data_IF_507050196481
#
_entry.id   IF_507050196481
#
_cell.length_a   1.000
_cell.length_b   1.000
_cell.length_c   1.000
_cell.angle_alpha   90.00
_cell.angle_beta   90.00
_cell.angle_gamma   90.00
#
_symmetry.space_group_name_H-M   'P 1'
#
loop_
_entity.id
_entity.type
_entity.pdbx_description
1 polymer ?
#
# COMPACT_ATOMS: atom_id res chain seq x y z
N UNK A 1 2.79 27.04 12.24
CA UNK A 1 3.43 27.58 11.41
C UNK A 1 4.66 28.19 11.58
N UNK A 2 5.30 28.23 10.32
CA UNK A 2 6.83 29.41 10.62
C UNK A 2 6.40 30.78 10.53
N UNK A 3 4.70 31.34 11.13
CA UNK A 3 4.01 32.62 10.92
C UNK A 3 3.82 32.62 12.22
N UNK A 4 3.98 32.01 13.38
CA UNK A 4 3.57 31.72 14.73
C UNK A 4 1.85 31.94 14.93
N UNK A 5 1.21 31.16 13.48
CA UNK A 5 0.39 30.61 14.19
C UNK A 5 0.29 29.17 14.72
N UNK A 6 -0.55 28.94 15.54
CA UNK A 6 -0.71 27.91 16.07
C UNK A 6 -1.63 26.90 15.66
N UNK A 7 -1.00 26.13 15.30
CA UNK A 7 -2.42 24.71 14.05
C UNK A 7 -2.53 23.41 15.25
N UNK A 8 -3.71 23.09 14.96
CA UNK A 8 -4.33 22.11 15.94
C UNK A 8 -5.12 21.21 15.05
N UNK A 9 -4.27 19.93 15.14
CA UNK A 9 -4.75 18.54 15.13
C UNK A 9 -5.68 17.70 15.95
N UNK A 10 -6.14 18.31 16.74
CA UNK A 10 -7.48 17.52 17.80
C UNK A 10 -8.24 17.03 16.35
N UNK A 11 -8.93 17.16 15.43
CA UNK A 11 -9.52 16.86 14.89
C UNK A 11 -9.00 16.34 13.46
N UNK A 12 -7.87 15.62 13.74
CA UNK A 12 -7.19 15.03 12.50
C UNK A 12 -6.53 13.59 12.86
N UNK A 13 -6.97 13.34 11.37
CA UNK A 13 -6.44 11.83 11.36
C UNK A 13 -4.66 12.04 10.58
N UNK A 14 -3.68 11.74 11.42
CA UNK A 14 -2.91 11.58 10.68
C UNK A 14 -1.83 10.56 10.33
N UNK A 15 -2.20 10.43 9.07
CA UNK A 15 -1.33 8.88 8.51
C UNK A 15 0.12 9.06 8.13
N UNK A 16 0.85 7.97 8.29
CA UNK A 16 2.47 8.07 8.14
C UNK A 16 2.62 6.51 7.26
N UNK A 17 3.20 6.80 6.17
CA UNK A 17 3.50 5.36 5.36
C UNK A 17 5.00 5.18 5.15
N UNK A 18 5.56 3.92 5.08
CA UNK A 18 6.97 3.78 5.01
C UNK A 18 7.41 1.86 4.68
N UNK A 19 8.27 2.56 3.53
CA UNK A 19 8.80 1.01 3.18
C UNK A 19 9.38 0.13 3.47
N UNK A 20 10.10 0.51 5.10
CA UNK A 20 10.67 0.18 6.07
C UNK A 20 10.64 -1.61 6.33
N UNK A 21 11.05 -2.69 6.04
CA UNK A 21 10.67 -3.97 5.94
C UNK A 21 10.03 -4.48 4.96
N UNK A 22 10.33 -4.02 3.81
CA UNK A 22 9.02 -4.10 2.62
C UNK A 22 9.78 -5.87 2.09
N UNK A 23 11.12 -5.77 2.02
CA UNK A 23 12.09 -6.99 1.70
C UNK A 23 11.18 -8.32 2.62
N UNK A 24 10.84 -8.18 4.18
CA UNK A 24 10.78 -8.69 5.00
C UNK A 24 9.23 -9.43 4.43
N UNK A 25 8.87 -8.27 4.44
CA UNK A 25 7.02 -8.27 3.78
C UNK A 25 7.12 -9.45 2.48
N UNK A 26 8.27 -9.54 1.63
CA UNK A 26 8.26 -10.23 0.42
C UNK A 26 8.40 -11.53 0.38
N UNK A 27 9.38 -11.59 1.61
CA UNK A 27 10.21 -12.85 1.41
C UNK A 27 9.39 -13.98 2.43
N UNK A 28 8.14 -13.39 3.16
CA UNK A 28 7.20 -13.65 4.06
C UNK A 28 5.93 -14.08 3.65
N UNK A 29 6.22 -13.91 2.30
CA UNK A 29 4.98 -13.96 1.85
C UNK A 29 4.18 -14.89 1.17
N UNK A 30 3.07 -15.47 1.23
CA UNK A 30 2.21 -16.79 0.80
C UNK A 30 1.51 -17.22 1.49
N UNK A 31 1.81 -16.68 2.73
CA UNK A 31 0.59 -17.21 3.90
C UNK A 31 0.16 -16.46 4.49
N UNK A 32 -1.08 -16.15 4.38
CA UNK A 32 -2.33 -14.93 4.89
C UNK A 32 -3.05 -15.50 6.22
N UNK A 33 -2.39 -16.93 6.89
CA UNK A 33 -2.71 -16.99 8.27
C UNK A 33 -3.12 -16.05 9.51
N UNK A 34 -3.42 -15.98 10.00
CA UNK A 34 -3.20 -14.78 11.50
C UNK A 34 -1.98 -15.37 11.93
N UNK A 35 -1.44 -16.13 12.19
CA UNK A 35 -0.35 -16.11 12.48
C UNK A 35 0.99 -16.19 11.87
N UNK A 36 0.89 -16.27 10.85
CA UNK A 36 1.77 -15.86 9.46
C UNK A 36 1.99 -14.13 9.81
N UNK A 37 0.52 -13.76 9.68
CA UNK A 37 0.87 -12.11 10.13
C UNK A 37 1.28 -11.62 11.37
N UNK A 38 1.00 -12.26 12.03
CA UNK A 38 2.06 -11.91 13.74
C UNK A 38 3.06 -12.24 13.53
N UNK A 39 3.69 -12.73 13.04
CA UNK A 39 5.08 -13.51 12.69
C UNK A 39 5.83 -11.78 12.07
N UNK A 40 5.62 -12.31 10.62
CA UNK A 40 5.56 -11.05 9.70
C UNK A 40 5.64 -9.16 10.82
N UNK A 41 4.29 -9.18 11.43
CA UNK A 41 4.40 -8.18 11.98
C UNK A 41 5.53 -7.99 13.25
N UNK A 42 5.66 -8.71 13.83
CA UNK A 42 7.11 -8.98 14.48
C UNK A 42 8.38 -8.53 14.23
N UNK A 43 8.36 -8.96 12.89
CA UNK A 43 9.78 -8.66 12.13
C UNK A 43 9.87 -7.73 11.67
N UNK A 44 8.83 -6.82 10.83
CA UNK A 44 8.59 -5.54 10.49
C UNK A 44 9.02 -4.68 11.55
N UNK A 45 8.38 -5.04 12.69
CA UNK A 45 8.95 -4.05 14.20
C UNK A 45 9.52 -3.78 14.77
N UNK A 46 10.75 -4.98 14.44
CA UNK A 46 11.78 -5.23 14.84
C UNK A 46 12.83 -3.92 13.80
N UNK A 47 12.68 -3.80 12.70
CA UNK A 47 12.97 -3.27 11.76
C UNK A 47 12.73 -1.56 12.36
N UNK A 48 11.67 -1.49 12.74
CA UNK A 48 11.21 -0.14 12.73
C UNK A 48 11.62 0.30 13.79
N UNK A 49 11.66 -0.26 14.96
CA UNK A 49 12.70 -0.03 16.44
C UNK A 49 14.29 0.18 16.12
N UNK A 50 14.59 -0.05 15.06
CA UNK A 50 15.94 -0.19 14.74
C UNK A 50 16.02 1.24 13.87
N UNK A 51 15.24 2.03 13.44
CA UNK A 51 15.13 2.87 12.74
C UNK A 51 14.80 3.81 13.44
N UNK A 52 13.42 3.54 14.11
CA UNK A 52 13.01 5.07 14.61
C UNK A 52 13.37 4.99 16.47
N UNK A 53 13.07 6.00 16.66
CA UNK A 53 13.22 6.10 18.34
C UNK A 53 11.77 5.92 19.30
N UNK A 54 12.06 5.07 20.40
CA UNK A 54 11.00 4.95 21.03
C UNK A 54 10.03 5.48 21.36
N UNK A 55 10.09 7.28 21.63
CA UNK A 55 8.79 7.87 22.12
C UNK A 55 8.46 8.19 20.56
N UNK A 56 9.17 8.46 19.23
CA UNK A 56 8.21 8.35 18.43
C UNK A 56 6.76 7.34 18.30
N UNK A 57 7.75 5.87 18.31
CA UNK A 57 6.89 4.63 17.93
C UNK A 57 5.84 4.75 19.20
N UNK A 58 5.84 5.15 20.38
CA UNK A 58 4.87 5.19 21.59
C UNK A 58 3.76 6.99 21.18
N UNK A 59 3.97 7.26 20.54
CA UNK A 59 3.25 8.43 19.81
C UNK A 59 2.00 7.65 18.69
N UNK A 60 2.03 6.90 18.18
CA UNK A 60 1.49 6.13 16.93
C UNK A 60 0.24 5.27 17.83
N UNK A 61 -1.06 5.63 17.59
CA UNK A 61 -2.12 5.17 18.09
C UNK A 61 -1.85 3.61 17.77
N UNK A 62 -2.03 3.39 16.69
CA UNK A 62 -1.95 1.84 15.53
C UNK A 62 -1.01 1.17 14.74
N UNK A 63 -0.11 0.21 14.62
CA UNK A 63 0.60 0.20 13.17
C UNK A 63 0.15 -0.89 12.71
N UNK A 64 0.06 -1.00 11.77
CA UNK A 64 -0.69 -1.85 10.77
C UNK A 64 0.60 -2.21 9.56
N UNK A 65 0.80 -3.25 9.48
CA UNK A 65 1.68 -4.09 8.82
C UNK A 65 0.66 -4.58 6.98
N UNK A 66 0.93 -3.87 5.97
CA UNK A 66 0.34 -4.62 4.41
C UNK A 66 0.99 -5.87 4.26
N UNK A 67 -0.05 -6.82 3.69
CA UNK A 67 0.86 -7.71 3.15
C UNK A 67 1.21 -7.36 1.81
N UNK A 68 1.97 -8.21 1.46
CA UNK A 68 1.77 -8.38 -0.33
C UNK A 68 1.09 -8.56 -1.31
N UNK A 69 0.98 -8.25 -2.14
CA UNK A 69 -0.18 -8.12 -3.35
C UNK A 69 -0.48 -9.27 -3.88
N UNK A 70 -0.94 -10.26 -4.09
CA UNK A 70 -1.67 -10.95 -4.62
C UNK A 70 -1.76 -10.79 -6.02
N UNK A 71 -1.76 -11.70 -6.76
CA UNK A 71 -2.01 -11.32 -8.54
C UNK A 71 -3.46 -10.75 -8.98
N UNK A 72 -4.51 -11.68 -7.82
CA UNK A 72 -5.74 -11.25 -7.95
C UNK A 72 -5.80 -9.80 -7.67
N UNK A 73 -5.44 -9.44 -6.61
CA UNK A 73 -5.30 -8.19 -6.10
C UNK A 73 -4.77 -7.07 -7.35
N UNK A 74 -3.75 -7.34 -7.34
CA UNK A 74 -3.08 -6.57 -8.49
C UNK A 74 -4.28 -6.43 -9.79
N UNK A 75 -4.32 -7.67 -10.34
CA UNK A 75 -5.65 -7.35 -11.41
C UNK A 75 -6.73 -6.33 -11.03
N UNK A 76 -7.72 -6.57 -9.87
CA UNK A 76 -8.32 -5.67 -9.73
C UNK A 76 -7.69 -3.85 -9.58
N UNK A 77 -6.11 -3.63 -9.02
CA UNK A 77 -5.62 -2.77 -8.95
C UNK A 77 -5.82 -2.08 -10.69
N UNK A 78 -5.53 -3.23 -11.37
CA UNK A 78 -5.39 -2.80 -12.82
C UNK A 78 -6.92 -2.29 -14.06
N UNK A 79 -7.33 -2.96 -13.34
CA UNK A 79 -8.88 -2.52 -13.63
C UNK A 79 -9.53 -1.27 -13.05
N UNK A 80 -9.12 -0.97 -11.54
CA UNK A 80 -9.53 0.09 -11.18
C UNK A 80 -8.67 1.61 -12.37
N UNK A 81 -7.47 1.52 -12.21
CA UNK A 81 -6.71 1.96 -12.85
C UNK A 81 -7.35 2.46 -14.58
N UNK A 82 -7.91 1.67 -14.89
CA UNK A 82 -8.25 1.59 -16.80
C UNK A 82 -9.58 1.73 -16.38
N UNK A 83 -10.73 1.81 -15.59
CA UNK A 83 -11.30 2.69 -15.29
C UNK A 83 -11.72 3.97 -15.50
N UNK A 84 -10.16 4.48 -14.72
CA UNK A 84 -10.45 6.02 -14.28
C UNK A 84 -10.30 6.86 -16.18
N UNK A 85 -8.79 5.64 -16.60
CA UNK A 85 -9.15 5.90 -17.91
C UNK A 85 -10.20 6.22 -19.16
N UNK A 86 -11.05 4.81 -19.06
CA UNK A 86 -12.58 4.81 -19.56
C UNK A 86 -13.28 6.34 -19.40
N UNK A 87 -13.73 6.74 -17.87
CA UNK A 87 -14.06 7.66 -17.82
C UNK A 87 -13.62 8.90 -18.52
N UNK A 88 -12.22 8.98 -18.84
CA UNK A 88 -11.43 10.31 -19.22
C UNK A 88 -11.52 9.93 -20.96
N UNK A 89 -11.66 9.35 -21.21
CA UNK A 89 -11.86 9.06 -22.60
C UNK A 89 -13.42 9.22 -22.80
N UNK A 90 -14.36 8.97 -22.32
CA UNK A 90 -15.69 8.75 -22.48
C UNK A 90 -16.12 10.50 -22.64
N UNK A 91 -15.13 11.31 -21.85
CA UNK A 91 -15.56 12.44 -21.67
C UNK A 91 -15.48 13.13 -23.32
N UNK A 92 -14.65 12.66 -24.05
CA UNK A 92 -14.08 13.00 -25.43
C UNK A 92 -14.78 11.95 -26.64
N UNK A 93 -16.00 11.38 -26.05
CA UNK A 93 -16.58 10.20 -26.43
C UNK A 93 -15.65 8.98 -28.06
N UNK A 94 -15.21 8.63 -26.86
CA UNK A 94 -13.95 7.27 -27.33
C UNK A 94 -14.79 6.55 -26.06
N UNK A 95 -15.21 5.41 -26.80
CA UNK A 95 -15.16 3.96 -25.50
C UNK A 95 -14.07 2.83 -25.64
N UNK A 96 -13.65 3.23 -25.13
CA UNK A 96 -12.21 1.79 -24.04
C UNK A 96 -13.05 0.67 -23.50
N UNK A 97 -13.16 -0.79 -24.35
CA UNK A 97 -12.94 -1.62 -23.80
C UNK A 97 -12.09 -2.79 -23.70
N UNK A 98 -11.57 -2.76 -22.60
CA UNK A 98 -10.16 -3.86 -22.04
C UNK A 98 -10.80 -5.15 -21.36
N UNK A 99 -10.81 -6.49 -21.81
CA UNK A 99 -10.90 -7.94 -22.07
C UNK A 99 -10.22 -8.00 -20.25
N UNK A 100 -10.62 -8.73 -19.79
CA UNK A 100 -9.91 -9.90 -18.59
C UNK A 100 -8.71 -9.97 -18.62
N UNK A 101 -8.10 -10.46 -20.50
CA UNK A 101 -7.15 -11.27 -20.62
C UNK A 101 -6.16 -9.71 -20.43
N UNK A 102 -6.22 -8.98 -20.93
CA UNK A 102 -5.54 -7.82 -21.04
C UNK A 102 -5.08 -7.13 -19.82
N UNK A 103 -6.57 -7.35 -18.87
CA UNK A 103 -5.97 -6.60 -17.23
C UNK A 103 -5.23 -7.69 -16.83
N UNK A 104 -5.40 -9.10 -16.94
CA UNK A 104 -4.01 -10.12 -16.49
C UNK A 104 -2.92 -9.68 -16.84
N UNK A 105 -2.56 -9.69 -18.08
CA UNK A 105 -1.81 -9.11 -18.79
C UNK A 105 -0.62 -8.09 -18.51
N UNK A 106 -1.55 -6.48 -17.93
CA UNK A 106 -1.32 -5.38 -16.79
C UNK A 106 -0.88 -5.87 -16.14
N UNK A 107 -1.47 -6.73 -15.60
CA UNK A 107 -1.11 -7.24 -13.93
C UNK A 107 0.32 -7.59 -13.81
N UNK A 108 0.59 -8.48 -14.41
CA UNK A 108 1.60 -9.28 -14.48
C UNK A 108 3.64 -8.55 -15.08
N UNK A 109 3.08 -7.72 -16.03
CA UNK A 109 3.87 -6.40 -16.50
C UNK A 109 4.30 -5.18 -15.32
N UNK A 110 3.10 -4.99 -14.68
CA UNK A 110 3.18 -3.54 -13.76
C UNK A 110 3.44 -3.87 -12.36
N UNK A 111 3.33 -5.19 -12.15
CA UNK A 111 4.00 -5.93 -10.62
C UNK A 111 5.69 -5.74 -10.49
N UNK A 112 5.48 -4.86 -9.15
CA UNK A 112 7.11 -5.14 -8.92
C UNK A 112 7.15 -5.03 -7.57
N UNK A 113 7.66 -6.23 -7.23
CA UNK A 113 7.71 -6.94 -5.31
C UNK A 113 8.04 -5.99 -4.76
N UNK A 114 8.43 -4.88 -4.91
CA UNK A 114 9.83 -4.10 -4.08
C UNK A 114 8.47 -2.69 -3.94
N UNK A 115 8.18 -2.49 -5.11
CA UNK A 115 7.35 -1.06 -5.12
C UNK A 115 6.01 -1.48 -5.47
N UNK A 116 5.02 -2.37 -5.67
CA UNK A 116 3.57 -2.72 -5.46
C UNK A 116 3.45 -2.69 -7.08
N UNK A 117 1.86 -2.07 -7.23
CA UNK A 117 0.74 -2.30 -8.52
C UNK A 117 0.81 -0.95 -9.11
#
# INVERSE_FOLDING_TARGET
DGQGRTVDFRNTVIVMTSNLGSNLIQDMAGDDSPEAYLQLKAAVMAAVQGHFRPEFINRLDEIVVFHALAKAQIREIARIQTAYLQKRLAERQIRLEIEDSALTLLGNIGFDPVYGA
#
